data_IF_183108447630
#
_entry.id   IF_183108447630
#
_cell.length_a   1.000
_cell.length_b   1.000
_cell.length_c   1.000
_cell.angle_alpha   90.00
_cell.angle_beta   90.00
_cell.angle_gamma   90.00
#
_symmetry.space_group_name_H-M   'P 1'
#
loop_
_entity.id
_entity.type
_entity.pdbx_description
1 polymer ?
#
# COMPACT_ATOMS: atom_id res chain seq x y z
N UNK A 1 -2.71 -12.35 1.00
CA UNK A 1 -3.80 -11.23 1.31
C UNK A 1 -3.74 -10.41 -0.23
N UNK A 2 -2.36 -9.26 -0.49
CA UNK A 2 -2.40 -8.62 -1.51
C UNK A 2 -1.82 -9.23 -2.41
N UNK A 3 -0.89 -10.20 -2.28
CA UNK A 3 -0.51 -11.36 -3.90
C UNK A 3 -1.47 -12.01 -4.48
N UNK A 4 -2.42 -12.71 -3.45
CA UNK A 4 -3.62 -13.00 -3.56
C UNK A 4 -4.50 -12.17 -4.52
N UNK A 5 -5.08 -11.40 -4.45
CA UNK A 5 -6.19 -10.01 -4.58
C UNK A 5 -4.93 -9.72 -6.15
N UNK A 6 -3.57 -9.42 -6.13
CA UNK A 6 -3.46 -9.12 -7.86
C UNK A 6 -3.17 -10.54 -8.36
N UNK A 7 -3.27 -11.12 -8.10
CA UNK A 7 -3.37 -12.91 -8.88
C UNK A 7 -4.80 -12.53 -9.45
N UNK A 8 -5.42 -12.49 -8.54
CA UNK A 8 -7.21 -13.19 -8.81
C UNK A 8 -7.86 -11.73 -9.02
N UNK A 9 -7.63 -10.76 -9.84
CA UNK A 9 -8.34 -9.45 -9.93
C UNK A 9 -9.50 -9.48 -11.10
N UNK A 10 -8.95 -10.61 -11.68
CA UNK A 10 -10.11 -10.60 -12.70
C UNK A 10 -11.11 -11.10 -12.13
N UNK A 11 -11.48 -11.80 -10.74
CA UNK A 11 -12.58 -12.30 -10.33
C UNK A 11 -12.19 -12.29 -8.73
N UNK A 12 -11.85 -10.94 -7.91
CA UNK A 12 -11.96 -11.02 -6.81
C UNK A 12 -13.04 -11.21 -5.88
N UNK A 13 -12.92 -11.87 -4.63
CA UNK A 13 -13.76 -11.44 -3.70
C UNK A 13 -13.81 -10.37 -3.15
N UNK A 14 -15.36 -9.96 -2.19
CA UNK A 14 -15.31 -8.44 -1.76
C UNK A 14 -13.99 -8.29 -1.01
N UNK A 15 -13.21 -8.80 -0.10
CA UNK A 15 -12.31 -8.45 0.35
C UNK A 15 -11.18 -8.36 -0.28
N UNK A 16 -11.27 -9.34 -1.43
CA UNK A 16 -9.59 -8.63 -2.47
C UNK A 16 -10.15 -7.18 -3.33
N UNK A 17 -11.05 -7.01 -3.62
CA UNK A 17 -11.64 -5.92 -4.41
C UNK A 17 -11.53 -4.83 -3.44
N UNK A 18 -12.02 -4.80 -2.12
CA UNK A 18 -12.02 -3.64 -1.19
C UNK A 18 -10.39 -3.04 -0.89
N UNK A 19 -9.40 -4.05 -0.77
CA UNK A 19 -7.80 -4.08 -0.86
C UNK A 19 -7.41 -3.17 -1.85
N UNK A 20 -7.90 -3.78 -3.24
CA UNK A 20 -7.69 -3.52 -4.74
C UNK A 20 -7.72 -1.81 -4.68
N UNK A 21 -9.01 -1.72 -4.32
CA UNK A 21 -9.61 -0.24 -4.50
C UNK A 21 -8.99 0.49 -3.42
N UNK A 22 -8.70 0.24 -2.20
CA UNK A 22 -8.46 1.20 -1.51
C UNK A 22 -6.86 1.55 -1.38
N UNK A 23 -6.26 0.39 -2.05
CA UNK A 23 -4.58 0.93 -1.99
C UNK A 23 -4.56 1.42 -3.74
N UNK A 24 -5.17 1.33 -4.45
CA UNK A 24 -5.12 2.22 -5.72
C UNK A 24 -5.45 3.27 -5.67
N UNK A 25 -6.89 3.71 -5.27
CA UNK A 25 -7.54 4.67 -5.06
C UNK A 25 -6.48 5.91 -3.89
N UNK A 26 -6.21 5.65 -3.10
CA UNK A 26 -4.96 6.22 -2.15
C UNK A 26 -3.59 6.82 -2.76
N UNK A 27 -3.04 5.61 -3.57
CA UNK A 27 -1.79 5.80 -4.59
C UNK A 27 -2.13 6.97 -5.51
N UNK A 28 -3.24 6.87 -6.19
CA UNK A 28 -3.68 8.30 -7.16
C UNK A 28 -4.09 9.01 -6.66
N UNK A 29 -4.60 9.25 -5.56
CA UNK A 29 -5.07 10.45 -5.00
C UNK A 29 -4.77 11.00 -3.58
N UNK A 30 -4.17 12.44 -3.16
CA UNK A 30 -3.86 12.99 -1.94
C UNK A 30 -5.73 13.04 -0.99
N UNK A 31 -6.40 12.72 -1.90
CA UNK A 31 -8.02 13.44 -0.86
C UNK A 31 -7.98 12.18 -0.08
N UNK A 32 -8.22 12.89 1.64
CA UNK A 32 -8.26 11.92 2.54
C UNK A 32 -10.05 12.12 3.06
N UNK A 33 -10.40 10.83 3.27
CA UNK A 33 -12.00 11.28 3.99
C UNK A 33 -12.84 10.25 2.96
N UNK A 34 -12.27 9.54 2.38
CA UNK A 34 -12.99 9.32 1.04
C UNK A 34 -13.57 7.78 1.90
N UNK A 35 -14.67 7.47 1.28
CA UNK A 35 -15.47 6.32 2.16
C UNK A 35 -15.08 5.08 1.38
N UNK A 36 -15.14 3.95 1.85
CA UNK A 36 -14.36 2.91 0.91
C UNK A 36 -14.90 2.50 0.01
N UNK A 37 -16.81 2.26 -0.23
CA UNK A 37 -17.75 2.21 -0.92
C UNK A 37 -17.49 3.17 -2.79
N UNK A 38 -17.35 4.35 -1.93
CA UNK A 38 -16.87 5.14 -3.27
C UNK A 38 -15.47 5.07 -3.66
N UNK A 39 -14.44 4.66 -2.89
CA UNK A 39 -12.84 3.92 -3.66
C UNK A 39 -13.40 2.74 -4.34
N UNK A 40 -14.17 1.32 -3.89
CA UNK A 40 -14.65 0.65 -5.19
C UNK A 40 -15.25 0.89 -6.25
N UNK A 41 -15.79 1.88 -6.15
CA UNK A 41 -16.38 2.80 -7.25
C UNK A 41 -15.65 2.93 -8.78
N UNK A 42 -14.91 3.99 -7.88
CA UNK A 42 -14.27 4.88 -8.45
C UNK A 42 -12.80 4.35 -8.71
N UNK A 43 -11.86 3.32 -8.35
CA UNK A 43 -10.56 3.44 -8.13
C UNK A 43 -9.69 3.27 -9.54
N UNK A 44 -10.70 2.13 -9.87
CA UNK A 44 -10.08 1.94 -11.63
C UNK A 44 -10.34 2.86 -12.51
N UNK A 45 -10.92 3.51 -12.16
CA UNK A 45 -11.23 5.08 -13.13
C UNK A 45 -10.18 5.49 -12.88
N UNK A 46 -9.45 6.01 -11.59
CA UNK A 46 -8.81 6.78 -10.92
C UNK A 46 -7.34 6.34 -11.39
N UNK A 47 -6.69 5.14 -11.63
CA UNK A 47 -6.02 4.14 -11.91
C UNK A 47 -5.72 5.00 -12.82
N UNK A 48 -6.80 4.23 -14.61
CA UNK A 48 -6.65 4.50 -15.13
C UNK A 48 -6.35 5.81 -16.19
N UNK A 49 -6.92 6.81 -15.47
CA UNK A 49 -6.23 8.40 -15.74
C UNK A 49 -4.91 8.67 -15.31
N UNK A 50 -4.71 8.09 -13.90
CA UNK A 50 -3.27 8.71 -13.79
C UNK A 50 -2.03 7.82 -14.79
N UNK A 51 -2.34 6.48 -15.09
CA UNK A 51 -1.67 6.13 -16.12
C UNK A 51 -2.33 6.95 -17.40
N UNK A 52 -2.84 7.06 -18.00
CA UNK A 52 -3.12 7.75 -19.24
C UNK A 52 -2.23 9.47 -19.31
N UNK A 53 -2.23 10.67 -17.33
CA UNK A 53 -1.45 11.53 -17.39
C UNK A 53 0.00 10.84 -17.54
N UNK A 54 0.81 9.55 -16.96
CA UNK A 54 1.95 9.39 -16.46
C UNK A 54 3.03 8.58 -17.28
N UNK A 55 1.99 7.76 -18.24
CA UNK A 55 2.39 6.03 -18.56
C UNK A 55 3.88 6.69 -18.83
N UNK A 56 4.57 7.37 -19.87
CA UNK A 56 5.75 7.43 -20.81
C UNK A 56 7.24 7.58 -19.69
N UNK A 57 6.23 7.92 -18.02
CA UNK A 57 7.60 7.51 -17.30
C UNK A 57 8.09 6.08 -16.70
N UNK A 58 6.67 5.51 -16.87
CA UNK A 58 7.25 3.78 -16.44
C UNK A 58 7.15 2.94 -17.72
N UNK A 59 6.71 3.16 -18.84
CA UNK A 59 6.01 2.44 -19.40
C UNK A 59 6.21 2.52 -21.32
N UNK A 60 6.24 2.19 -22.04
CA UNK A 60 6.20 2.16 -23.22
C UNK A 60 4.95 2.32 -24.05
N UNK A 61 4.31 1.71 -23.39
CA UNK A 61 2.74 1.68 -23.85
C UNK A 61 2.03 1.99 -22.72
N UNK A 62 0.82 2.51 -22.63
CA UNK A 62 -0.15 2.68 -21.74
C UNK A 62 -0.82 1.46 -21.26
N UNK A 63 -0.31 0.81 -20.56
CA UNK A 63 -1.28 -0.51 -20.40
C UNK A 63 -2.51 -0.61 -20.04
N UNK A 64 -3.41 0.29 -19.71
CA UNK A 64 -4.75 0.17 -19.57
C UNK A 64 -5.60 1.24 -20.99
N UNK A 65 -4.76 1.47 -21.71
CA UNK A 65 -5.47 2.32 -23.13
C UNK A 65 -6.34 1.13 -23.15
N UNK A 66 -6.52 0.27 -23.29
CA UNK A 66 -7.52 -0.22 -24.46
C UNK A 66 -8.04 -1.58 -23.50
N UNK A 67 -7.43 -1.82 -22.21
CA UNK A 67 -8.06 -3.15 -21.02
C UNK A 67 -8.29 -2.74 -19.73
N UNK A 68 -9.28 -3.31 -19.30
CA UNK A 68 -9.42 -2.83 -18.10
C UNK A 68 -8.75 -3.86 -17.34
N UNK A 69 -8.26 -2.78 -15.65
CA UNK A 69 -6.83 -3.88 -14.69
C UNK A 69 -7.38 -5.39 -14.48
N UNK A 70 -8.64 -5.50 -14.72
CA UNK A 70 -9.06 -7.23 -14.28
C UNK A 70 -8.41 -8.23 -15.38
N UNK A 71 -8.14 -7.68 -16.94
CA UNK A 71 -7.66 -8.54 -17.97
C UNK A 71 -6.43 -8.17 -17.92
N UNK A 72 -5.31 -7.23 -17.01
CA UNK A 72 -3.84 -6.79 -17.45
C UNK A 72 -3.36 -8.26 -16.29
N UNK A 73 -2.21 -8.71 -17.01
CA UNK A 73 -1.29 -9.85 -16.69
C UNK A 73 -0.70 -9.17 -15.25
N UNK A 74 -0.80 -10.00 -14.22
CA UNK A 74 0.00 -10.20 -12.84
C UNK A 74 1.32 -9.13 -12.72
N UNK A 75 2.03 -9.49 -14.10
CA UNK A 75 3.03 -8.55 -14.48
C UNK A 75 3.00 -7.16 -14.30
N UNK A 76 1.63 -7.00 -15.11
CA UNK A 76 1.56 -5.06 -15.26
C UNK A 76 0.67 -4.87 -14.24
N UNK A 77 0.10 -5.81 -13.74
CA UNK A 77 -0.69 -5.13 -12.26
C UNK A 77 0.32 -4.65 -10.89
N UNK A 78 1.61 -5.04 -11.39
CA UNK A 78 2.63 -5.03 -10.47
C UNK A 78 3.41 -3.86 -10.53
N UNK A 79 3.97 -3.71 -12.41
CA UNK A 79 4.70 -2.68 -12.39
C UNK A 79 3.73 -1.37 -12.35
N UNK A 80 2.01 -1.14 -12.24
CA UNK A 80 1.44 -0.23 -12.32
C UNK A 80 1.22 0.20 -10.71
N UNK A 81 1.24 -0.96 -10.08
CA UNK A 81 1.53 -0.43 -8.41
C UNK A 81 2.83 -0.15 -8.29
N UNK A 82 4.08 -0.66 -8.98
CA UNK A 82 5.47 0.02 -8.79
C UNK A 82 5.36 1.80 -8.84
N UNK A 83 5.05 1.58 -9.71
CA UNK A 83 4.84 3.29 -10.63
C UNK A 83 4.12 4.26 -10.13
N UNK A 84 2.87 3.71 -9.38
CA UNK A 84 2.41 4.69 -8.56
C UNK A 84 2.87 4.98 -7.29
N UNK A 85 3.33 4.47 -6.33
CA UNK A 85 3.96 3.87 -5.26
C UNK A 85 5.05 5.26 -5.63
N UNK A 86 5.74 5.11 -6.68
CA UNK A 86 6.87 6.04 -7.15
C UNK A 86 6.40 7.36 -7.31
N UNK A 87 5.34 7.67 -8.15
CA UNK A 87 5.04 8.68 -8.48
C UNK A 87 4.27 9.33 -7.11
N UNK A 88 3.60 8.72 -6.48
CA UNK A 88 2.91 8.97 -5.01
C UNK A 88 4.30 9.41 -4.13
N UNK A 89 5.20 9.09 -3.82
CA UNK A 89 6.05 9.77 -3.32
C UNK A 89 7.37 10.77 -3.89
N UNK A 90 6.74 11.03 -5.14
CA UNK A 90 7.44 12.36 -5.75
C UNK A 90 6.15 13.77 -5.64
N UNK A 91 4.81 13.36 -5.48
CA UNK A 91 3.74 14.07 -5.46
C UNK A 91 3.31 14.60 -4.24
N UNK A 92 3.45 13.26 -3.21
CA UNK A 92 2.86 13.64 -1.79
C UNK A 92 4.05 14.11 -0.75
N UNK A 93 3.15 15.51 -0.60
CA UNK A 93 4.49 16.61 0.22
C UNK A 93 4.59 16.11 1.32
N UNK A 94 3.52 15.37 1.96
CA UNK A 94 3.97 14.80 3.47
C UNK A 94 4.94 13.43 3.60
N UNK A 95 4.89 12.75 2.56
CA UNK A 95 5.96 11.66 2.23
C UNK A 95 7.13 12.07 2.38
N UNK A 96 7.61 13.33 1.01
CA UNK A 96 8.69 14.11 0.44
C UNK A 96 9.08 14.88 2.09
N UNK A 97 8.31 15.63 2.97
CA UNK A 97 9.05 15.87 4.26
C UNK A 97 9.60 15.16 5.26
N UNK A 98 9.11 14.02 4.93
CA UNK A 98 9.09 12.64 6.39
C UNK A 98 10.54 11.37 5.72
N UNK A 99 10.53 11.50 4.04
CA UNK A 99 11.49 11.11 3.80
C UNK A 99 12.58 12.14 3.93
N UNK A 100 12.92 13.47 3.85
CA UNK A 100 13.39 14.48 4.26
C UNK A 100 14.10 14.92 5.59
N UNK A 101 13.08 14.56 6.37
CA UNK A 101 13.36 14.06 7.54
C UNK A 101 14.48 13.07 8.55
N UNK A 102 13.67 11.79 7.42
CA UNK A 102 14.82 10.57 7.70
C UNK A 102 16.59 10.72 6.94
N UNK A 103 16.27 11.85 6.01
CA UNK A 103 17.33 11.74 5.35
C UNK A 103 18.51 12.57 5.76
N UNK A 104 18.10 14.12 6.66
CA UNK A 104 18.76 14.68 6.85
C UNK A 104 19.15 14.24 8.58
N UNK A 105 18.41 13.63 9.04
CA UNK A 105 18.63 12.75 10.82
C UNK A 105 19.56 11.58 10.91
N UNK A 106 20.24 10.49 9.62
CA UNK A 106 21.13 9.92 9.46
C UNK A 106 20.91 8.88 10.78
N UNK A 107 20.10 8.69 11.99
CA UNK A 107 19.75 8.56 13.41
C UNK A 107 19.14 7.35 12.68
N UNK A 108 19.92 6.02 13.15
CA UNK A 108 18.90 4.71 13.55
C UNK A 108 18.18 4.90 14.56
N UNK A 109 18.19 5.88 15.63
CA UNK A 109 17.34 6.03 17.03
C UNK A 109 15.62 6.45 16.06
N UNK A 110 16.04 7.18 14.94
CA UNK A 110 14.38 7.70 14.17
C UNK A 110 13.80 6.48 13.54
N UNK A 111 14.39 5.66 13.02
CA UNK A 111 14.13 4.33 12.35
C UNK A 111 13.50 3.24 13.86
N UNK A 112 14.19 3.27 14.74
CA UNK A 112 13.65 2.53 16.28
C UNK A 112 12.48 2.95 16.84
N UNK A 113 12.16 4.34 16.58
CA UNK A 113 11.32 5.24 17.14
C UNK A 113 10.23 5.08 16.13
N UNK A 114 10.27 4.64 14.85
CA UNK A 114 9.51 4.61 13.90
C UNK A 114 8.95 2.72 13.80
N UNK A 115 9.56 1.56 14.61
CA UNK A 115 8.97 1.10 14.46
C UNK A 115 7.70 0.66 15.44
N UNK A 116 6.70 0.53 15.50
CA UNK A 116 5.77 0.52 15.83
C UNK A 116 6.20 -0.43 17.43
N UNK A 117 6.19 -0.02 18.90
CA UNK A 117 6.80 -0.23 19.75
C UNK A 117 6.24 -1.46 20.31
N UNK A 118 6.27 -2.81 20.51
CA UNK A 118 5.35 -4.12 20.75
C UNK A 118 4.49 -3.22 22.46
N UNK A 119 3.48 -2.90 22.93
CA UNK A 119 2.23 -2.44 23.63
C UNK A 119 3.02 -3.33 24.66
N UNK A 120 3.26 -4.36 24.42
CA UNK A 120 3.45 -5.70 25.75
C UNK A 120 3.48 -7.35 24.68
N UNK A 121 3.50 -8.11 25.74
CA UNK A 121 3.57 -9.49 25.72
C UNK A 121 2.45 -9.85 26.18
N UNK A 122 1.47 -11.16 26.08
CA UNK A 122 0.85 -11.74 27.25
C UNK A 122 1.80 -13.20 27.67
N UNK A 123 1.09 -13.89 28.61
CA UNK A 123 1.67 -15.18 29.02
C UNK A 123 2.19 -16.11 28.74
N UNK A 124 1.81 -15.82 26.82
CA UNK A 124 1.51 -16.86 26.07
C UNK A 124 2.63 -16.78 24.91
N UNK A 125 3.55 -15.53 24.84
CA UNK A 125 4.51 -15.47 24.57
C UNK A 125 3.87 -13.98 22.87
N UNK A 126 2.75 -13.89 22.74
CA UNK A 126 2.21 -13.25 21.60
C UNK A 126 2.09 -11.78 21.72
N UNK A 127 2.79 -11.56 21.36
CA UNK A 127 3.68 -9.68 21.01
C UNK A 127 2.17 -8.56 20.37
N UNK A 128 1.90 -7.71 21.17
CA UNK A 128 0.84 -7.04 20.63
C UNK A 128 1.46 -5.56 20.04
N UNK A 129 0.85 -5.06 18.42
CA UNK A 129 1.48 -3.79 18.24
C UNK A 129 0.44 -3.07 17.91
N UNK A 130 0.52 -1.52 18.04
CA UNK A 130 -0.22 -0.46 17.23
C UNK A 130 -0.13 0.57 16.54
N UNK A 131 -1.09 1.01 15.46
CA UNK A 131 -0.52 1.62 14.60
C UNK A 131 -1.45 3.17 14.90
N UNK A 132 -0.73 4.09 14.89
CA UNK A 132 -1.34 5.35 15.18
C UNK A 132 -2.31 6.16 14.52
N UNK A 133 -3.28 5.36 13.29
CA UNK A 133 -3.73 6.21 12.91
C UNK A 133 -5.12 4.94 12.23
N UNK A 134 -6.38 5.15 13.44
CA UNK A 134 -7.36 4.29 13.57
C UNK A 134 -7.63 2.72 13.72
N UNK A 135 -7.26 2.34 14.93
CA UNK A 135 -7.72 1.21 15.36
C UNK A 135 -7.55 -0.32 15.04
N UNK A 136 -6.08 -0.57 14.96
CA UNK A 136 -5.93 -2.16 14.95
C UNK A 136 -5.30 -2.83 15.75
N UNK A 137 -5.20 -3.28 16.57
CA UNK A 137 -4.20 -4.16 17.24
C UNK A 137 -4.14 -5.47 16.45
N UNK A 138 -2.42 -5.25 15.91
CA UNK A 138 -2.08 -6.49 15.60
C UNK A 138 -1.69 -7.81 16.73
N UNK A 139 -1.81 -9.06 16.49
CA UNK A 139 -1.26 -9.69 17.30
C UNK A 139 -0.21 -10.56 16.67
N UNK A 140 0.86 -10.65 17.07
CA UNK A 140 2.14 -11.68 15.96
C UNK A 140 2.50 -12.71 17.54
N UNK A 141 2.52 -13.73 16.32
CA UNK A 141 3.38 -15.14 17.35
C UNK A 141 4.91 -14.68 17.22
N UNK A 142 5.38 -15.02 17.84
CA UNK A 142 7.08 -14.74 17.97
C UNK A 142 7.71 -15.52 16.76
N UNK A 143 8.22 -14.97 15.88
CA UNK A 143 9.06 -15.66 15.12
C UNK A 143 10.10 -16.89 15.10
N UNK A 144 9.90 -18.02 14.64
CA UNK A 144 10.40 -19.56 15.29
C UNK A 144 12.11 -18.90 16.13
N UNK A 145 13.09 -18.13 15.05
CA UNK A 145 14.35 -17.73 15.70
C UNK A 145 14.48 -17.08 17.60
N UNK A 146 13.31 -16.71 17.89
CA UNK A 146 13.11 -16.27 18.63
C UNK A 146 12.47 -16.94 19.90
N UNK A 147 12.35 -18.49 19.23
CA UNK A 147 11.00 -19.07 20.29
C UNK A 147 12.53 -20.20 20.85
N UNK A 148 13.16 -20.35 20.39
CA UNK A 148 14.97 -21.05 20.43
C UNK A 148 16.17 -20.81 21.19
N UNK A 149 15.93 -19.74 22.38
CA UNK A 149 16.14 -19.16 23.26
C UNK A 149 16.06 -19.57 24.54
#
# INVERSE_FOLDING_TARGET
ELQDALVNAANPNEQQLALLAELHFKLTRDQMGVKLEKMIQDWEKAVARKLHENWQLEFAVNPMEATSYADLRVYERIRILNALCLWKTESCVEIRKYIATIQQENNTKALDTMRASEIGTDDKGVSYWYFDDDCWVYAEDKPQWQLES
#
